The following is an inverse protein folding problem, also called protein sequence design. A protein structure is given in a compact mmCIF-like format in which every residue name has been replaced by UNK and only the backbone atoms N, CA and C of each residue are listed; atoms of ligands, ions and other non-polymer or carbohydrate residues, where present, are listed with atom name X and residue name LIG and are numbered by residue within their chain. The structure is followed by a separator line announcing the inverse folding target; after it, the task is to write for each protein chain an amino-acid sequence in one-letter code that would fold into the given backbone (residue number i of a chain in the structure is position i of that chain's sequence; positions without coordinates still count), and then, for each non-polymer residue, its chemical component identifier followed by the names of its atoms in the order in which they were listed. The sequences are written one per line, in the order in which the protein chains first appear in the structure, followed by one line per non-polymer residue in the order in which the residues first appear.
data_IF_154145569840
#
_entry.id   IF_154145569840
#
_cell.length_a   1.000
_cell.length_b   1.000
_cell.length_c   1.000
_cell.angle_alpha   90.00
_cell.angle_beta   90.00
_cell.angle_gamma   90.00
#
_symmetry.space_group_name_H-M   'P 1'
#
loop_
_entity.id
_entity.type
_entity.pdbx_description
1 polymer ?
#
# COMPACT_ATOMS: atom_id res chain seq x y z
N UNK A 1 -8.51 -24.78 1.47
CA UNK A 1 -8.36 -24.71 2.52
C UNK A 1 -7.14 -23.31 2.76
N UNK A 2 -7.81 -22.36 3.82
CA UNK A 2 -7.58 -21.10 4.06
C UNK A 2 -6.27 -21.50 5.31
N UNK A 3 -5.40 -21.35 4.21
CA UNK A 3 -3.84 -21.37 5.41
C UNK A 3 -4.21 -19.65 6.11
N UNK A 4 -4.02 -19.98 7.40
CA UNK A 4 -4.36 -19.14 8.25
C UNK A 4 -2.67 -18.52 8.67
N UNK A 5 -2.76 -17.39 8.14
CA UNK A 5 -1.55 -16.57 8.15
C UNK A 5 -1.34 -16.01 9.64
N UNK A 6 -0.46 -16.63 10.32
CA UNK A 6 0.15 -16.23 11.76
C UNK A 6 0.51 -14.69 11.53
N UNK A 7 -0.61 -13.48 11.92
CA UNK A 7 -0.19 -12.84 12.28
C UNK A 7 0.73 -12.27 13.09
N UNK A 8 2.10 -12.01 13.18
CA UNK A 8 3.01 -12.10 13.67
C UNK A 8 2.95 -10.46 14.67
N UNK A 9 2.76 -10.01 15.92
CA UNK A 9 2.30 -9.11 16.39
C UNK A 9 3.98 -7.79 15.93
N UNK A 10 3.52 -7.03 15.68
CA UNK A 10 4.53 -5.71 14.99
C UNK A 10 4.61 -5.01 16.80
N UNK A 11 5.86 -5.56 16.75
CA UNK A 11 6.86 -4.85 18.36
C UNK A 11 7.21 -3.28 18.47
N UNK A 12 6.95 -2.54 19.48
CA UNK A 12 7.76 -1.43 19.51
C UNK A 12 9.02 -1.71 18.80
N UNK A 13 10.21 -2.70 19.26
CA UNK A 13 11.08 -2.90 18.54
C UNK A 13 10.83 -2.71 17.30
N UNK A 14 10.45 -3.43 16.33
CA UNK A 14 10.52 -4.11 14.98
C UNK A 14 10.25 -2.74 14.33
N UNK A 15 9.01 -1.62 14.81
CA UNK A 15 8.92 -0.27 14.33
C UNK A 15 10.53 0.83 14.49
N UNK A 16 11.22 0.24 15.41
CA UNK A 16 12.72 0.79 15.41
C UNK A 16 13.43 0.81 14.46
N UNK A 17 13.58 -0.77 14.47
CA UNK A 17 14.67 -1.39 13.28
C UNK A 17 14.11 -0.81 11.61
N UNK A 18 12.85 -1.04 11.12
CA UNK A 18 12.00 -0.57 10.34
C UNK A 18 12.42 1.23 10.10
N UNK A 19 12.13 1.65 11.07
CA UNK A 19 12.56 2.96 10.86
C UNK A 19 13.97 3.55 10.55
N UNK A 20 15.15 2.56 11.39
CA UNK A 20 16.80 2.61 11.08
C UNK A 20 16.73 2.74 9.59
N UNK A 21 16.18 1.35 8.78
CA UNK A 21 16.56 0.57 7.79
C UNK A 21 16.01 1.89 6.56
N UNK A 22 14.72 2.93 7.12
CA UNK A 22 14.41 3.99 6.01
C UNK A 22 15.03 4.74 5.96
N UNK A 23 15.67 5.30 7.41
CA UNK A 23 16.44 6.20 7.24
C UNK A 23 18.26 6.11 6.55
N UNK A 24 18.20 4.93 6.64
CA UNK A 24 20.17 4.59 5.78
C UNK A 24 19.44 4.57 4.28
N UNK A 25 18.49 4.00 4.11
CA UNK A 25 17.64 4.07 2.54
C UNK A 25 17.78 5.05 1.90
N UNK A 26 16.81 5.92 2.91
CA UNK A 26 16.94 7.82 2.36
C UNK A 26 18.61 8.38 2.44
N UNK A 27 19.41 8.15 3.45
CA UNK A 27 20.45 8.97 3.54
C UNK A 27 21.00 8.52 2.19
N UNK A 28 21.12 7.51 1.62
CA UNK A 28 22.02 6.95 0.81
C UNK A 28 21.56 7.78 -0.67
N UNK A 29 20.83 8.43 -0.77
CA UNK A 29 20.39 9.53 -1.64
C UNK A 29 19.55 8.62 -3.14
N UNK A 30 19.70 7.21 -2.68
CA UNK A 30 18.36 6.77 -3.37
C UNK A 30 16.86 6.74 -4.12
N UNK A 31 16.11 7.41 -2.79
CA UNK A 31 15.19 8.36 -3.13
C UNK A 31 14.86 9.62 -4.01
N UNK A 32 16.03 10.29 -4.24
CA UNK A 32 16.39 11.62 -4.67
C UNK A 32 16.09 11.53 -6.65
N UNK A 33 16.60 10.32 -6.91
CA UNK A 33 16.83 9.90 -8.66
C UNK A 33 14.91 10.25 -9.03
N UNK A 34 14.84 10.72 -9.94
CA UNK A 34 13.14 11.15 -10.73
C UNK A 34 13.40 9.74 -11.03
N UNK A 35 13.69 9.26 -11.73
CA UNK A 35 13.20 7.36 -12.05
C UNK A 35 12.99 6.74 -11.09
N UNK A 36 13.52 6.59 -9.80
CA UNK A 36 13.47 6.02 -8.87
C UNK A 36 11.73 6.84 -8.19
N UNK A 37 11.40 7.57 -7.89
CA UNK A 37 10.44 8.24 -7.63
C UNK A 37 9.39 7.41 -8.48
N UNK A 38 9.64 7.94 -10.09
CA UNK A 38 8.32 7.74 -11.01
C UNK A 38 8.42 5.79 -10.53
N UNK A 39 8.99 5.33 -10.41
CA UNK A 39 9.13 4.29 -10.62
C UNK A 39 8.07 3.19 -9.33
N UNK A 40 8.16 4.12 -8.55
CA UNK A 40 7.86 3.29 -6.64
C UNK A 40 6.27 4.37 -7.12
N UNK A 41 5.68 5.19 -8.01
CA UNK A 41 4.29 5.64 -8.17
C UNK A 41 4.09 5.10 -8.98
N UNK A 42 4.62 4.44 -10.13
CA UNK A 42 4.04 3.12 -10.93
C UNK A 42 3.73 1.85 -10.48
N UNK A 43 4.63 1.42 -9.23
CA UNK A 43 4.46 0.24 -8.51
C UNK A 43 3.19 0.31 -7.61
N UNK A 44 2.66 1.41 -7.04
CA UNK A 44 1.77 1.15 -5.69
C UNK A 44 0.46 1.65 -6.85
N UNK A 45 0.47 2.39 -7.85
CA UNK A 45 -0.60 2.23 -9.19
C UNK A 45 -0.74 0.28 -9.28
N UNK A 46 -0.14 0.01 -9.68
CA UNK A 46 0.28 -1.11 -9.95
C UNK A 46 -0.09 -2.23 -8.83
N UNK A 47 0.04 -2.06 -7.62
CA UNK A 47 -0.54 -2.91 -6.08
C UNK A 47 -1.96 -2.68 -5.90
N UNK A 48 -2.44 -1.56 -6.06
CA UNK A 48 -3.51 -0.86 -5.73
C UNK A 48 -4.97 -1.90 -6.97
N UNK A 49 -4.01 -1.63 -8.56
CA UNK A 49 -5.05 -2.05 -9.44
C UNK A 49 -4.71 -3.37 -9.39
N UNK A 50 -4.06 -4.59 -9.10
CA UNK A 50 -3.80 -5.94 -8.77
C UNK A 50 -5.01 -6.35 -7.59
N UNK A 51 -4.52 -5.93 -6.99
CA UNK A 51 -5.71 -5.89 -5.68
C UNK A 51 -7.02 -5.32 -4.99
N UNK A 52 -7.45 -5.07 -6.20
CA UNK A 52 -8.72 -3.88 -6.15
C UNK A 52 -9.69 -5.05 -5.52
N UNK A 53 -9.92 -6.04 -5.71
CA UNK A 53 -10.84 -6.65 -5.33
C UNK A 53 -10.98 -7.37 -3.84
N UNK A 54 -9.37 -7.48 -3.14
CA UNK A 54 -8.89 -7.81 -1.74
C UNK A 54 -8.91 -6.73 -1.03
N UNK A 55 -9.00 -5.40 -1.97
CA UNK A 55 -9.44 -4.17 -0.75
C UNK A 55 -10.79 -4.16 -0.96
N UNK A 56 -11.27 -3.58 -1.36
CA UNK A 56 -12.95 -3.79 -1.30
C UNK A 56 -13.60 -4.48 -0.74
N UNK A 57 -12.87 -6.09 -0.48
CA UNK A 57 -13.38 -7.15 0.29
C UNK A 57 -12.93 -6.74 2.14
N UNK A 58 -11.54 -5.86 1.99
CA UNK A 58 -11.32 -5.52 3.23
C UNK A 58 -11.71 -4.82 3.84
N UNK A 59 -12.49 -3.79 3.28
CA UNK A 59 -12.62 -2.57 3.40
C UNK A 59 -14.83 -2.87 3.66
N UNK A 60 -15.18 -3.73 2.96
CA UNK A 60 -16.36 -4.14 3.97
C UNK A 60 -16.71 -5.07 4.57
N UNK A 61 -14.95 -5.95 5.09
CA UNK A 61 -15.23 -6.53 6.21
C UNK A 61 -14.88 -5.80 7.39
N UNK A 62 -14.25 -4.92 7.08
CA UNK A 62 -13.63 -4.05 8.57
C UNK A 62 -14.69 -2.82 8.98
N UNK A 63 -14.93 -2.51 7.79
CA UNK A 63 -15.78 -1.09 7.49
C UNK A 63 -17.20 -1.75 7.39
N UNK A 64 -17.71 -2.60 7.66
CA UNK A 64 -19.43 -2.69 7.04
C UNK A 64 -19.95 -1.68 5.53
N UNK A 65 -18.36 -1.52 4.82
CA UNK A 65 -18.53 -0.10 3.54
C UNK A 65 -19.27 -0.90 2.14
N UNK A 66 -20.64 -0.81 1.99
CA UNK A 66 -20.80 -0.47 0.42
C UNK A 66 -20.30 -0.64 -0.55
N UNK A 67 -19.95 -1.64 -1.30
CA UNK A 67 -18.49 -2.10 -2.54
C UNK A 67 -19.09 -0.61 -3.01
N UNK A 68 -20.22 -0.19 -3.79
CA UNK A 68 -20.05 0.93 -4.45
C UNK A 68 -19.31 2.90 -4.04
N UNK A 69 -19.64 2.48 -2.73
CA UNK A 69 -18.86 3.69 -1.83
C UNK A 69 -17.49 3.56 -1.58
N UNK A 70 -17.22 2.27 -1.32
CA UNK A 70 -15.17 2.13 -1.50
C UNK A 70 -14.94 2.18 -3.05
N UNK A 71 -15.45 1.84 -3.76
CA UNK A 71 -15.45 2.18 -5.32
C UNK A 71 -14.86 3.51 -5.36
N UNK A 72 -16.14 4.20 -5.19
CA UNK A 72 -16.11 5.87 -5.56
C UNK A 72 -15.14 6.47 -4.58
N UNK A 73 -15.08 6.12 -3.50
CA UNK A 73 -14.46 7.39 -2.48
C UNK A 73 -12.29 6.56 -2.68
N UNK A 74 -12.53 5.31 -2.56
CA UNK A 74 -10.88 4.98 -2.62
C UNK A 74 -10.46 5.02 -4.08
N UNK A 75 -11.02 4.45 -5.35
CA UNK A 75 -10.63 4.01 -6.03
C UNK A 75 -10.17 5.23 -7.53
N UNK A 76 -11.24 5.89 -7.64
CA UNK A 76 -11.51 7.08 -8.57
C UNK A 76 -10.11 8.37 -8.38
N UNK A 77 -9.38 8.36 -6.94
CA UNK A 77 -8.10 9.17 -6.91
C UNK A 77 -7.03 8.83 -7.78
N UNK A 78 -7.06 6.97 -8.29
CA UNK A 78 -6.18 6.47 -9.09
C UNK A 78 -6.26 6.87 -10.50
N UNK A 79 -7.45 6.67 -11.10
CA UNK A 79 -7.90 6.69 -12.60
C UNK A 79 -7.51 8.12 -13.55
N UNK A 80 -7.94 9.19 -12.83
CA UNK A 80 -7.76 10.63 -12.80
C UNK A 80 -6.57 11.26 -13.27
N UNK A 81 -4.92 10.61 -12.98
CA UNK A 81 -3.69 10.36 -13.32
C UNK A 81 -3.04 9.35 -14.14
N UNK A 82 -4.22 8.75 -14.27
CA UNK A 82 -3.10 7.22 -15.72
C UNK A 82 -2.96 8.34 -17.18
N UNK A 83 -1.97 8.65 -17.48
CA UNK A 83 -1.68 9.06 -18.72
C UNK A 83 -1.48 7.92 -19.34
#
# INVERSE_FOLDING_TARGET
MAESVEMTVFEGKDALNMAEELRVSFGSGKTRSYEWRISQLKAIINIISSHEPQILKALHSDLSKPEIEAYIQEREIHKKYTV
#
